data_IF_379878871627
#
_entry.id   IF_379878871627
#
_cell.length_a   1.000
_cell.length_b   1.000
_cell.length_c   1.000
_cell.angle_alpha   90.00
_cell.angle_beta   90.00
_cell.angle_gamma   90.00
#
_symmetry.space_group_name_H-M   'P 1'
#
loop_
_entity.id
_entity.type
_entity.pdbx_description
1 polymer ?
#
# COMPACT_ATOMS: atom_id res chain seq x y z
N UNK A 1 8.05 -10.53 17.92
CA UNK A 1 7.72 -10.33 19.53
C UNK A 1 8.50 -8.80 20.49
N UNK A 2 7.31 -8.94 21.40
CA UNK A 2 7.67 -7.77 21.96
C UNK A 2 7.23 -8.32 23.62
N UNK A 3 7.45 -8.47 24.72
CA UNK A 3 7.98 -9.07 25.95
C UNK A 3 7.38 -7.81 26.89
N UNK A 4 6.09 -7.48 27.65
CA UNK A 4 5.39 -6.86 27.99
C UNK A 4 5.54 -7.54 29.83
N UNK A 5 6.55 -6.81 30.69
CA UNK A 5 6.22 -7.51 32.29
C UNK A 5 5.94 -6.43 33.24
N UNK A 6 5.17 -6.55 34.12
CA UNK A 6 4.36 -5.86 34.69
C UNK A 6 5.28 -6.06 36.50
N UNK A 7 5.49 -5.21 36.90
CA UNK A 7 6.53 -5.66 38.84
C UNK A 7 6.64 -4.78 39.84
N UNK A 8 6.42 -5.82 40.79
CA UNK A 8 5.62 -5.11 41.89
C UNK A 8 7.14 -5.25 42.82
N UNK A 9 7.67 -4.55 43.61
CA UNK A 9 8.95 -5.19 44.52
C UNK A 9 9.79 -5.76 43.53
N UNK A 10 10.08 -5.77 42.19
CA UNK A 10 11.20 -6.26 42.00
C UNK A 10 10.49 -8.00 41.06
N UNK A 11 9.36 -8.05 41.52
CA UNK A 11 9.52 -9.38 41.10
C UNK A 11 7.94 -9.15 39.98
N UNK A 12 7.84 -9.90 38.88
CA UNK A 12 6.86 -10.11 37.72
C UNK A 12 6.00 -10.52 38.48
N UNK A 13 4.60 -9.85 38.33
CA UNK A 13 3.15 -9.98 38.77
C UNK A 13 2.46 -10.17 37.31
N UNK A 14 2.59 -9.51 36.34
CA UNK A 14 1.87 -10.28 34.90
C UNK A 14 3.08 -9.72 33.66
N UNK A 15 2.80 -10.71 32.82
CA UNK A 15 3.47 -10.78 31.42
C UNK A 15 2.81 -10.68 30.22
N UNK A 16 2.99 -10.08 29.74
CA UNK A 16 2.16 -10.40 27.93
C UNK A 16 3.40 -10.73 26.70
N UNK A 17 2.98 -10.99 26.41
CA UNK A 17 3.98 -11.96 25.11
C UNK A 17 2.78 -11.58 23.65
N UNK A 18 3.42 -10.65 22.60
CA UNK A 18 2.81 -10.05 21.96
C UNK A 18 3.17 -10.02 20.68
N UNK A 19 2.89 -10.05 19.37
CA UNK A 19 3.92 -10.08 18.07
C UNK A 19 3.02 -9.11 17.07
N UNK A 20 3.30 -8.17 16.61
CA UNK A 20 3.37 -7.34 15.53
C UNK A 20 2.85 -8.24 14.08
N UNK A 21 2.06 -8.69 13.56
CA UNK A 21 1.90 -9.79 12.28
C UNK A 21 1.61 -8.86 11.19
N UNK A 22 1.61 -7.57 10.87
CA UNK A 22 1.65 -7.06 9.59
C UNK A 22 0.31 -5.84 9.92
N UNK A 23 0.53 -4.95 9.41
CA UNK A 23 -0.63 -3.97 8.90
C UNK A 23 -1.30 -3.47 10.21
N UNK A 24 -0.51 -3.30 11.14
CA UNK A 24 -1.06 -3.22 12.39
C UNK A 24 -1.61 -4.12 13.36
N UNK A 25 -1.79 -5.25 12.71
CA UNK A 25 -2.48 -6.09 13.48
C UNK A 25 -2.01 -6.61 14.77
N UNK A 26 -2.04 -7.67 15.84
CA UNK A 26 -1.29 -7.50 16.76
C UNK A 26 -1.94 -9.20 17.26
N UNK A 27 -1.20 -10.25 17.20
CA UNK A 27 -1.09 -11.60 18.04
C UNK A 27 -0.71 -11.78 19.33
N UNK A 28 -1.18 -12.52 19.80
CA UNK A 28 -0.97 -13.08 21.33
C UNK A 28 -1.36 -14.17 21.11
N UNK A 29 -1.39 -15.07 22.69
CA UNK A 29 -1.55 -16.64 23.08
C UNK A 29 -3.12 -16.80 22.80
N UNK A 30 -4.22 -15.78 22.57
CA UNK A 30 -5.33 -16.07 22.25
C UNK A 30 -5.37 -15.98 20.40
N UNK A 31 -4.76 -15.58 20.13
CA UNK A 31 -4.96 -15.53 18.86
C UNK A 31 -4.44 -13.84 17.93
N UNK A 32 -5.25 -13.96 16.84
CA UNK A 32 -5.52 -12.40 16.54
C UNK A 32 -6.62 -11.35 16.93
N UNK A 33 -6.47 -10.54 17.20
CA UNK A 33 -7.41 -9.70 17.98
C UNK A 33 -8.08 -9.34 16.45
N UNK A 34 -9.27 -10.05 16.02
CA UNK A 34 -9.81 -9.45 15.16
C UNK A 34 -11.37 -10.01 15.38
N UNK A 35 -11.86 -9.03 15.15
CA UNK A 35 -13.51 -8.75 15.44
C UNK A 35 -14.80 -9.48 15.04
N UNK A 36 -13.97 -10.44 13.86
CA UNK A 36 -14.34 -11.46 13.10
C UNK A 36 -14.74 -11.40 11.45
N UNK A 37 -15.16 -12.03 10.98
CA UNK A 37 -14.83 -12.02 9.35
C UNK A 37 -16.40 -11.63 8.93
N UNK A 38 -16.36 -10.43 8.39
CA UNK A 38 -17.65 -9.28 7.70
C UNK A 38 -18.00 -9.59 7.09
N UNK A 39 -17.18 -9.93 5.96
CA UNK A 39 -17.44 -10.67 4.19
C UNK A 39 -17.65 -12.11 4.32
N UNK A 40 -18.71 -12.96 3.98
CA UNK A 40 -18.90 -14.08 3.66
C UNK A 40 -18.31 -14.35 2.69
N UNK A 41 -18.07 -13.52 1.40
CA UNK A 41 -16.91 -14.42 -0.24
C UNK A 41 -16.00 -13.77 0.80
N UNK A 42 -15.35 -14.32 0.11
CA UNK A 42 -13.47 -14.13 0.63
C UNK A 42 -12.56 -13.83 -0.56
N UNK A 43 -13.48 -14.55 -1.76
CA UNK A 43 -12.27 -14.75 -3.00
C UNK A 43 -13.27 -13.28 -3.88
N UNK A 44 -12.11 -12.87 -5.05
CA UNK A 44 -12.69 -12.28 -5.74
C UNK A 44 -13.51 -12.53 -6.80
N UNK A 45 -13.40 -13.89 -7.23
CA UNK A 45 -14.52 -14.65 -7.82
C UNK A 45 -15.99 -15.17 -7.27
N UNK A 46 -15.72 -14.93 -5.75
CA UNK A 46 -17.19 -15.15 -4.96
C UNK A 46 -18.10 -13.53 -5.01
N UNK A 47 -17.13 -12.90 -4.98
CA UNK A 47 -17.41 -11.22 -4.84
C UNK A 47 -18.15 -11.28 -6.36
N UNK A 48 -17.71 -11.33 -7.76
CA UNK A 48 -18.12 -11.02 -8.48
C UNK A 48 -18.93 -11.98 -9.22
N UNK A 49 -19.25 -12.97 -8.86
CA UNK A 49 -20.53 -13.60 -8.94
C UNK A 49 -21.45 -13.18 -8.05
N UNK A 50 -21.61 -12.55 -6.64
CA UNK A 50 -22.53 -11.84 -6.04
C UNK A 50 -23.01 -10.78 -7.07
N UNK A 51 -22.20 -9.56 -7.19
CA UNK A 51 -22.53 -8.68 -7.88
C UNK A 51 -23.11 -9.42 -9.54
N UNK A 52 -22.96 -10.06 -10.37
CA UNK A 52 -23.53 -10.65 -11.30
C UNK A 52 -24.89 -11.23 -10.61
N UNK A 53 -25.36 -11.98 -9.80
CA UNK A 53 -26.12 -12.77 -9.21
C UNK A 53 -27.28 -11.44 -8.90
N UNK A 54 -26.79 -10.19 -8.28
CA UNK A 54 -27.69 -9.36 -7.66
C UNK A 54 -27.91 -8.18 -8.68
N UNK A 55 -27.42 -7.76 -9.90
CA UNK A 55 -27.19 -6.68 -10.43
C UNK A 55 -26.43 -5.59 -10.14
N UNK A 56 -25.60 -5.78 -8.94
CA UNK A 56 -24.67 -5.15 -7.72
C UNK A 56 -23.80 -4.83 -8.10
N UNK A 57 -22.89 -3.86 -8.00
CA UNK A 57 -21.67 -3.24 -8.18
C UNK A 57 -20.49 -3.56 -6.88
N UNK A 58 -19.67 -3.82 -6.86
CA UNK A 58 -18.14 -4.00 -5.69
C UNK A 58 -18.69 -2.79 -4.53
N UNK A 59 -19.20 -1.45 -4.36
CA UNK A 59 -19.52 -0.79 -3.57
C UNK A 59 -20.73 -1.01 -3.24
N UNK A 60 -21.80 -1.79 -3.85
CA UNK A 60 -23.37 -1.97 -3.61
C UNK A 60 -22.56 -3.27 -2.54
N UNK A 61 -21.62 -4.34 -3.02
CA UNK A 61 -21.37 -5.43 -1.71
C UNK A 61 -21.01 -5.04 -0.28
N UNK A 62 -20.23 -4.12 -0.75
CA UNK A 62 -19.35 -3.24 0.45
C UNK A 62 -20.17 -2.61 1.50
N UNK A 63 -21.12 -1.70 0.68
CA UNK A 63 -21.80 -1.07 1.45
C UNK A 63 -23.34 -1.95 1.98
N UNK A 64 -23.69 -3.40 2.00
CA UNK A 64 -24.39 -4.00 2.12
C UNK A 64 -23.47 -4.64 3.34
N UNK A 65 -22.61 -5.21 3.57
CA UNK A 65 -22.01 -5.59 4.66
C UNK A 65 -20.90 -4.82 5.53
N UNK A 66 -20.56 -3.69 5.12
CA UNK A 66 -20.14 -2.95 6.45
C UNK A 66 -21.21 -1.68 6.91
N UNK A 67 -22.30 -2.03 6.26
CA UNK A 67 -23.11 -0.59 6.41
C UNK A 67 -22.84 0.65 5.50
N UNK A 68 -23.92 1.59 5.55
CA UNK A 68 -23.71 3.07 5.03
C UNK A 68 -22.61 4.27 5.50
N UNK A 69 -22.36 3.84 6.96
CA UNK A 69 -21.43 4.23 7.68
C UNK A 69 -20.21 4.33 7.10
N UNK A 70 -20.01 3.32 6.64
CA UNK A 70 -19.01 3.13 5.73
C UNK A 70 -18.24 4.37 4.77
N UNK A 71 -18.93 5.12 4.68
CA UNK A 71 -18.76 6.33 3.40
C UNK A 71 -18.40 7.56 4.64
N UNK A 72 -19.04 7.68 5.76
CA UNK A 72 -18.74 8.35 6.31
C UNK A 72 -16.99 8.72 6.79
N UNK A 73 -16.69 6.85 7.34
CA UNK A 73 -15.84 6.85 7.17
C UNK A 73 -14.50 6.85 6.54
N UNK A 74 -14.55 6.43 5.42
CA UNK A 74 -13.99 6.66 3.84
C UNK A 74 -13.78 8.25 3.54
N UNK A 75 -14.50 9.17 3.59
CA UNK A 75 -14.34 10.57 4.04
C UNK A 75 -13.68 10.94 4.69
N UNK A 76 -13.09 10.18 6.11
CA UNK A 76 -12.40 10.90 7.00
C UNK A 76 -11.10 10.47 6.21
N UNK A 77 -10.74 9.28 6.03
CA UNK A 77 -9.82 8.58 5.69
C UNK A 77 -9.73 9.15 4.31
N UNK A 78 -10.11 9.55 3.82
CA UNK A 78 -9.58 10.65 2.27
C UNK A 78 -9.38 11.95 2.64
N UNK A 79 -9.82 12.32 3.65
CA UNK A 79 -9.77 13.81 4.37
C UNK A 79 -7.82 13.63 4.73
N UNK A 80 -7.77 12.62 5.42
CA UNK A 80 -6.50 12.76 6.16
C UNK A 80 -5.13 12.28 4.68
N UNK A 81 -5.51 11.29 4.08
CA UNK A 81 -4.71 11.22 2.88
C UNK A 81 -4.71 12.42 2.11
N UNK A 82 -5.33 13.36 2.11
CA UNK A 82 -5.22 14.81 1.13
C UNK A 82 -4.27 15.66 2.06
N UNK A 83 -4.64 15.42 3.45
CA UNK A 83 -3.65 16.37 4.38
C UNK A 83 -2.47 15.79 3.87
N UNK A 84 -2.03 14.83 4.71
CA UNK A 84 -0.47 14.29 4.33
C UNK A 84 0.09 14.36 2.58
N UNK A 85 -0.73 14.35 1.61
CA UNK A 85 -0.48 14.63 0.19
C UNK A 85 0.20 16.03 0.23
N UNK A 86 -0.68 17.44 0.71
CA UNK A 86 -0.75 18.57 0.74
C UNK A 86 0.73 18.81 1.55
N UNK A 87 0.71 18.54 2.97
CA UNK A 87 1.98 18.76 3.83
C UNK A 87 3.24 18.15 2.95
N UNK A 88 3.31 16.77 2.51
CA UNK A 88 4.50 16.58 1.77
C UNK A 88 4.99 17.48 0.93
N UNK A 89 4.12 17.70 -0.19
CA UNK A 89 4.35 18.49 -1.37
C UNK A 89 5.24 19.63 -0.69
N UNK A 90 5.13 19.81 -0.02
CA UNK A 90 5.81 21.50 0.43
C UNK A 90 6.93 21.65 1.63
N UNK A 91 7.12 20.37 2.24
CA UNK A 91 7.75 19.86 3.51
C UNK A 91 8.90 19.33 3.00
N UNK A 92 10.12 20.36 3.16
CA UNK A 92 11.71 19.95 2.72
C UNK A 92 12.39 19.75 3.49
N UNK A 93 13.69 19.50 3.27
CA UNK A 93 14.82 18.86 4.15
C UNK A 93 15.26 17.44 4.23
N UNK A 94 15.88 17.01 5.38
CA UNK A 94 16.34 15.71 5.51
C UNK A 94 15.47 14.44 6.12
N UNK A 95 15.46 13.84 5.49
CA UNK A 95 14.92 12.20 6.62
C UNK A 95 15.82 12.29 7.54
N UNK A 96 14.92 11.21 9.10
CA UNK A 96 15.32 11.07 10.33
C UNK A 96 16.74 10.09 9.99
N UNK A 97 17.51 9.48 10.76
CA UNK A 97 17.84 8.60 10.40
C UNK A 97 19.42 8.48 10.02
N UNK A 98 20.23 7.19 9.77
CA UNK A 98 21.70 7.46 9.14
C UNK A 98 21.75 7.75 8.04
N UNK A 99 20.74 7.49 6.79
CA UNK A 99 20.63 7.76 5.48
C UNK A 99 21.34 9.60 5.49
N UNK A 100 20.29 9.86 5.73
CA UNK A 100 20.47 11.60 5.36
C UNK A 100 19.63 11.71 3.66
N UNK A 101 18.52 10.96 3.90
CA UNK A 101 18.32 11.05 2.56
C UNK A 101 17.37 12.36 2.47
N UNK A 102 17.96 13.06 1.33
CA UNK A 102 16.56 14.66 1.71
C UNK A 102 15.34 13.80 0.33
N UNK A 103 14.42 15.14 0.88
CA UNK A 103 13.09 15.26 0.52
C UNK A 103 13.22 15.51 -0.83
N UNK A 104 12.40 14.82 -1.77
CA UNK A 104 12.16 15.21 -3.14
C UNK A 104 11.34 15.67 -3.87
N UNK A 105 9.73 15.64 -2.86
CA UNK A 105 8.56 15.86 -2.96
C UNK A 105 8.53 17.07 -3.51
N UNK A 106 8.32 18.08 -2.85
CA UNK A 106 8.46 19.41 -3.17
C UNK A 106 9.58 20.33 -4.51
N UNK A 107 10.47 19.49 -5.18
CA UNK A 107 11.11 19.53 -5.99
C UNK A 107 10.42 19.21 -7.30
N UNK A 108 9.80 17.92 -7.05
CA UNK A 108 9.44 16.80 -8.37
C UNK A 108 8.32 17.89 -8.67
N UNK A 109 7.19 18.02 -7.29
CA UNK A 109 5.97 18.74 -7.71
C UNK A 109 6.28 20.15 -8.72
N UNK A 110 7.25 20.73 -8.34
CA UNK A 110 7.46 22.54 -8.89
C UNK A 110 8.18 21.86 -10.58
N UNK A 111 9.32 20.69 -11.29
CA UNK A 111 9.11 20.18 -11.74
C UNK A 111 7.78 20.03 -12.76
N UNK A 112 7.39 19.33 -12.12
CA UNK A 112 6.31 18.52 -12.88
C UNK A 112 4.94 20.00 -13.30
N UNK A 113 4.87 20.81 -12.29
CA UNK A 113 4.32 21.80 -12.87
C UNK A 113 4.66 22.90 -13.92
N UNK A 114 5.78 22.84 -14.05
CA UNK A 114 6.24 23.25 -15.13
C UNK A 114 6.72 22.03 -16.47
N UNK A 115 6.42 21.59 -16.25
CA UNK A 115 6.42 20.20 -17.33
C UNK A 115 5.15 20.49 -18.43
N UNK A 116 5.46 19.54 -19.67
CA UNK A 116 3.99 19.49 -20.28
C UNK A 116 3.54 18.27 -20.65
N UNK A 117 2.58 18.03 -21.77
CA UNK A 117 2.33 16.84 -22.48
C UNK A 117 2.46 15.63 -21.28
N UNK A 118 2.66 14.30 -22.09
CA UNK A 118 2.78 12.98 -21.11
C UNK A 118 3.35 13.20 -19.50
N UNK A 119 4.42 14.03 -19.40
CA UNK A 119 5.59 14.19 -18.77
C UNK A 119 4.56 14.74 -17.44
N UNK A 120 4.10 15.73 -17.22
CA UNK A 120 3.22 16.67 -16.32
C UNK A 120 2.48 15.89 -15.30
N UNK A 121 1.34 15.09 -16.11
CA UNK A 121 0.39 13.99 -15.88
C UNK A 121 1.28 12.85 -14.64
N UNK A 122 2.33 12.46 -14.93
CA UNK A 122 3.27 10.95 -14.09
C UNK A 122 4.49 12.10 -13.11
N UNK A 123 4.95 13.35 -13.72
CA UNK A 123 5.09 14.13 -12.40
C UNK A 123 4.56 14.46 -11.27
N UNK A 124 3.30 14.74 -11.53
CA UNK A 124 2.32 15.19 -10.56
C UNK A 124 2.02 13.89 -9.78
N UNK A 125 2.00 12.86 -10.17
CA UNK A 125 1.86 11.12 -9.29
C UNK A 125 2.91 10.86 -9.02
N UNK A 126 4.24 11.14 -9.42
CA UNK A 126 5.32 11.15 -8.79
C UNK A 126 5.02 11.59 -7.57
N UNK A 127 5.07 12.83 -7.60
CA UNK A 127 5.53 14.23 -6.44
C UNK A 127 4.44 13.98 -5.37
N UNK A 128 2.76 13.21 -5.31
CA UNK A 128 2.20 12.56 -4.32
C UNK A 128 2.78 11.31 -4.13
N UNK A 129 3.00 10.68 -4.21
CA UNK A 129 3.28 9.00 -4.37
C UNK A 129 4.73 9.16 -2.85
N UNK A 130 5.90 10.23 -3.71
CA UNK A 130 6.71 10.53 -2.85
C UNK A 130 6.57 11.57 -1.77
N UNK A 131 5.68 12.55 -1.31
CA UNK A 131 5.01 13.28 -0.72
C UNK A 131 4.45 12.38 0.55
N UNK A 132 3.73 11.00 0.60
CA UNK A 132 3.28 10.51 1.16
C UNK A 132 4.19 9.35 1.87
N UNK A 133 5.47 8.95 1.19
CA UNK A 133 6.39 8.26 1.70
C UNK A 133 7.21 8.82 2.51
N UNK A 134 7.31 10.05 1.92
CA UNK A 134 8.36 11.31 2.52
C UNK A 134 8.19 11.41 4.55
N UNK A 135 6.44 12.11 3.84
CA UNK A 135 6.03 12.05 5.83
C UNK A 135 5.77 10.76 6.51
N UNK A 136 5.65 9.42 6.07
CA UNK A 136 5.62 8.29 6.60
C UNK A 136 7.46 8.26 7.28
N UNK A 137 8.16 8.41 5.77
CA UNK A 137 9.54 8.00 6.66
C UNK A 137 9.94 8.98 7.55
N UNK A 138 9.28 10.51 7.85
CA UNK A 138 9.97 11.29 8.94
C UNK A 138 8.84 11.27 10.14
N UNK A 139 7.99 10.17 10.15
CA UNK A 139 7.39 9.99 11.19
C UNK A 139 6.33 10.79 11.54
N UNK A 140 5.31 11.88 10.16
CA UNK A 140 4.47 11.64 10.08
C UNK A 140 3.10 10.75 10.10
N UNK A 141 1.60 11.88 10.15
CA UNK A 141 0.46 10.56 10.21
C UNK A 141 -0.09 10.55 8.67
N UNK A 142 0.18 8.96 8.35
CA UNK A 142 -0.56 8.33 7.62
C UNK A 142 -1.01 7.44 7.30
N UNK A 143 -2.01 7.39 6.40
CA UNK A 143 -2.95 6.08 6.21
C UNK A 143 -2.50 5.26 5.70
N UNK A 144 -2.16 3.82 6.41
CA UNK A 144 -1.90 2.44 5.68
C UNK A 144 -3.21 2.06 4.58
N UNK A 145 -2.45 1.82 3.62
CA UNK A 145 -2.62 0.74 2.38
C UNK A 145 -1.85 -0.07 1.76
N UNK A 146 -2.17 -1.22 1.71
CA UNK A 146 -2.57 -1.78 3.30
C UNK A 146 -1.04 -1.36 4.48
N UNK A 147 -0.26 -1.13 4.51
CA UNK A 147 0.70 -0.80 5.06
C UNK A 147 1.42 0.87 5.22
N UNK A 148 2.15 1.02 6.50
CA UNK A 148 2.21 2.26 6.11
C UNK A 148 3.58 2.39 5.36
N UNK A 149 4.46 1.17 4.84
CA UNK A 149 5.84 1.54 4.25
C UNK A 149 4.76 1.08 2.46
N UNK A 150 3.48 0.98 2.24
CA UNK A 150 3.02 1.13 0.88
C UNK A 150 1.79 2.24 0.96
N UNK A 151 1.98 2.99 2.06
CA UNK A 151 0.85 4.29 2.14
C UNK A 151 0.87 5.03 1.02
N UNK A 152 1.67 5.36 0.07
CA UNK A 152 2.23 6.29 -0.52
C UNK A 152 1.72 6.02 -1.96
N UNK A 153 0.93 4.43 -2.20
CA UNK A 153 0.33 4.59 -3.44
C UNK A 153 -1.14 4.90 -3.85
N UNK A 154 -1.81 4.34 -3.10
CA UNK A 154 -3.53 4.24 -3.23
C UNK A 154 -3.56 6.07 -2.86
N UNK A 155 -3.15 6.83 -1.94
CA UNK A 155 -3.58 8.37 -1.72
C UNK A 155 -3.00 8.91 -2.92
N UNK A 156 -1.70 9.07 -3.33
CA UNK A 156 -1.41 9.61 -4.35
C UNK A 156 -1.73 9.54 -5.89
N UNK A 157 -2.84 8.00 -6.57
CA UNK A 157 -3.66 7.91 -7.53
C UNK A 157 -4.43 8.63 -7.13
N UNK A 158 -5.30 8.81 -6.40
CA UNK A 158 -6.51 9.49 -5.38
C UNK A 158 -6.58 10.90 -5.83
N UNK A 159 -5.62 11.60 -5.47
CA UNK A 159 -5.12 12.65 -5.19
C UNK A 159 -5.11 13.36 -6.61
N UNK A 160 -4.17 12.34 -7.19
CA UNK A 160 -4.33 12.73 -9.05
C UNK A 160 -5.16 12.95 -9.45
N UNK A 161 -6.44 11.89 -9.52
CA UNK A 161 -7.48 11.71 -10.12
C UNK A 161 -8.83 12.43 -9.64
N UNK A 162 -8.30 13.16 -8.44
CA UNK A 162 -9.25 14.09 -7.62
C UNK A 162 -8.42 16.19 -8.59
N UNK A 163 -7.25 16.49 -8.08
CA UNK A 163 -6.93 17.80 -8.74
C UNK A 163 -6.50 17.89 -10.40
N UNK A 164 -5.54 16.58 -10.52
CA UNK A 164 -5.50 17.00 -12.09
C UNK A 164 -6.46 16.52 -12.76
N UNK A 165 -7.38 15.50 -12.65
CA UNK A 165 -8.65 15.11 -13.38
C UNK A 165 -10.19 15.47 -13.00
N UNK A 166 -10.39 16.60 -12.02
CA UNK A 166 -11.65 17.15 -11.13
C UNK A 166 -12.94 16.09 -11.13
N UNK A 167 -12.34 15.03 -10.45
CA UNK A 167 -13.13 13.97 -10.33
C UNK A 167 -14.00 14.19 -8.55
N UNK A 168 -15.14 14.21 -9.09
CA UNK A 168 -15.63 14.71 -7.39
C UNK A 168 -15.55 13.73 -6.29
N UNK A 169 -15.35 14.16 -5.08
CA UNK A 169 -15.12 13.17 -3.70
C UNK A 169 -16.25 11.94 -3.84
N UNK A 170 -17.22 11.90 -4.26
CA UNK A 170 -18.33 10.60 -3.62
C UNK A 170 -17.52 9.43 -4.73
N UNK A 171 -16.84 10.24 -5.68
CA UNK A 171 -16.38 8.99 -6.62
C UNK A 171 -14.95 8.08 -5.83
N UNK A 172 -13.92 9.38 -5.44
CA UNK A 172 -13.23 8.88 -5.12
C UNK A 172 -13.60 7.63 -3.74
N UNK A 173 -14.64 8.35 -3.04
CA UNK A 173 -14.77 7.50 -1.63
C UNK A 173 -15.24 5.89 -2.31
N UNK A 174 -16.34 6.18 -3.31
CA UNK A 174 -16.56 4.58 -3.49
C UNK A 174 -15.51 4.11 -4.36
N UNK A 175 -14.52 4.82 -4.84
CA UNK A 175 -13.32 3.83 -5.28
C UNK A 175 -12.19 3.50 -4.30
N UNK A 176 -12.14 4.27 -3.28
CA UNK A 176 -11.51 3.52 -1.56
C UNK A 176 -12.55 2.21 -1.07
N UNK A 177 -13.80 2.07 -0.96
CA UNK A 177 -14.56 1.54 -0.88
C UNK A 177 -14.14 0.14 -1.62
N UNK A 178 -14.46 0.21 -2.88
CA UNK A 178 -13.35 -0.89 -3.91
C UNK A 178 -12.11 -1.26 -3.60
N UNK A 179 -11.28 -0.48 -3.15
CA UNK A 179 -9.82 -0.84 -2.65
C UNK A 179 -9.41 -1.15 -1.35
N UNK A 180 -10.38 -1.22 -0.37
CA UNK A 180 -10.56 -1.48 0.97
C UNK A 180 -11.34 -3.54 0.60
N UNK A 181 -12.11 -3.28 0.10
CA UNK A 181 -12.59 -4.99 -0.73
C UNK A 181 -11.38 -5.47 -1.28
N UNK A 182 -10.56 -5.09 -2.00
CA UNK A 182 -9.36 -5.29 -2.57
C UNK A 182 -8.32 -5.73 -1.87
N UNK A 183 -7.70 -5.27 -1.00
CA UNK A 183 -7.16 -5.15 0.21
C UNK A 183 -7.68 -6.63 1.34
N UNK A 184 -8.83 -6.74 1.28
CA UNK A 184 -9.76 -7.55 2.51
C UNK A 184 -9.60 -8.91 1.86
N UNK A 185 -9.82 -8.82 0.52
CA UNK A 185 -9.59 -10.56 -0.22
C UNK A 185 -8.21 -10.81 -0.41
N UNK A 186 -6.66 -9.86 -0.61
CA UNK A 186 -5.28 -10.40 -0.45
C UNK A 186 -5.11 -10.50 1.07
N UNK A 187 -6.30 -9.79 2.33
CA UNK A 187 -5.44 -10.34 4.07
C UNK A 187 -6.04 -11.60 4.05
N UNK A 188 -7.69 -11.79 3.19
CA UNK A 188 -7.98 -13.16 3.84
C UNK A 188 -7.30 -14.20 3.41
N UNK A 189 -6.90 -14.66 2.00
CA UNK A 189 -6.43 -15.45 1.89
C UNK A 189 -4.69 -15.53 1.45
N UNK A 190 -4.46 -14.12 2.33
CA UNK A 190 -2.71 -14.35 2.17
C UNK A 190 -2.34 -13.32 2.93
N UNK A 191 -0.98 -12.96 2.87
CA UNK A 191 -0.60 -12.41 3.92
C UNK A 191 -0.28 -10.65 3.32
N UNK A 192 -0.07 -9.32 3.55
CA UNK A 192 0.14 -7.93 3.94
C UNK A 192 1.47 -7.78 4.54
N UNK A 193 2.25 -8.74 4.59
CA UNK A 193 3.16 -8.62 5.40
C UNK A 193 4.44 -8.90 4.71
N UNK A 194 5.46 -7.17 4.90
CA UNK A 194 6.65 -7.63 4.25
C UNK A 194 7.84 -8.62 4.58
N UNK A 195 7.04 -9.21 6.31
CA UNK A 195 8.24 -9.97 6.77
C UNK A 195 8.01 -11.58 6.36
N UNK A 196 6.81 -12.05 5.98
CA UNK A 196 6.34 -12.77 5.60
C UNK A 196 6.31 -13.42 4.20
N UNK A 197 5.83 -12.11 3.35
CA UNK A 197 5.67 -13.03 1.57
C UNK A 197 6.51 -11.61 0.88
N UNK A 198 7.20 -10.65 1.24
CA UNK A 198 7.97 -10.04 0.84
C UNK A 198 6.92 -8.78 0.50
N UNK A 199 7.87 -7.44 -0.25
CA UNK A 199 6.91 -6.38 -0.60
C UNK A 199 6.11 -6.60 -1.51
N UNK A 200 5.62 -7.66 -2.03
CA UNK A 200 4.90 -7.99 -3.22
C UNK A 200 3.72 -7.77 -2.22
N UNK A 201 3.79 -8.57 -0.88
CA UNK A 201 2.11 -8.49 0.14
C UNK A 201 1.75 -7.04 0.56
N UNK A 202 2.86 -5.83 0.23
CA UNK A 202 2.38 -4.40 0.54
C UNK A 202 2.06 -3.58 -0.60
N UNK A 203 3.49 -3.38 -1.32
CA UNK A 203 3.24 -2.58 -2.71
C UNK A 203 2.29 -3.52 -3.79
N UNK A 204 2.35 -4.74 -4.16
CA UNK A 204 1.43 -5.46 -4.92
C UNK A 204 0.10 -5.64 -4.49
N UNK A 205 -0.14 -5.47 -3.29
CA UNK A 205 -1.28 -5.37 -2.68
C UNK A 205 -1.80 -4.04 -3.59
N UNK A 206 -1.28 -2.60 -2.73
CA UNK A 206 -1.78 -1.35 -3.07
C UNK A 206 -1.43 -0.89 -3.82
N UNK A 207 -1.08 -1.76 -4.92
CA UNK A 207 -0.73 -1.84 -6.52
C UNK A 207 -2.24 -1.79 -6.95
N UNK A 208 -3.00 -3.07 -6.74
CA UNK A 208 -4.10 -4.21 -6.88
C UNK A 208 -4.79 -3.21 -6.31
N UNK A 209 -5.04 -2.78 -5.29
CA UNK A 209 -6.03 -1.94 -4.38
C UNK A 209 -6.42 -0.18 -5.59
N UNK A 210 -5.02 0.51 -5.86
CA UNK A 210 -5.47 1.76 -6.45
C UNK A 210 -5.97 1.03 -7.74
N UNK A 211 -5.47 0.31 -8.83
CA UNK A 211 -5.61 -0.19 -9.97
C UNK A 211 -7.35 -0.53 -9.74
N UNK A 212 -7.96 -1.21 -8.96
CA UNK A 212 -9.21 -1.60 -8.94
C UNK A 212 -9.75 0.12 -8.55
N UNK A 213 -9.19 0.99 -7.65
CA UNK A 213 -10.10 1.91 -7.20
C UNK A 213 -10.28 2.65 -8.54
N UNK A 214 -9.21 2.81 -9.58
CA UNK A 214 -8.91 4.12 -10.32
C UNK A 214 -9.93 3.14 -11.22
N UNK A 215 -9.98 2.30 -11.64
CA UNK A 215 -10.91 1.98 -12.73
C UNK A 215 -12.37 1.76 -12.29
N UNK A 216 -13.17 1.73 -10.83
CA UNK A 216 -14.07 2.33 -10.77
C UNK A 216 -14.47 3.20 -10.65
N UNK A 217 -13.57 4.17 -9.96
CA UNK A 217 -13.90 5.94 -10.45
C UNK A 217 -13.64 6.09 -11.77
N UNK A 218 -12.86 5.78 -13.01
CA UNK A 218 -13.40 6.05 -14.26
C UNK A 218 -14.60 5.22 -14.70
N UNK A 219 -15.55 4.58 -14.31
CA UNK A 219 -17.19 3.52 -14.78
C UNK A 219 -16.22 2.34 -15.46
N UNK A 220 -15.50 1.81 -14.81
CA UNK A 220 -14.84 -0.02 -15.35
C UNK A 220 -15.93 -0.77 -14.86
N UNK A 221 -16.24 -1.87 -15.13
CA UNK A 221 -17.33 -3.27 -15.20
C UNK A 221 -16.49 -3.79 -13.98
N UNK A 222 -17.04 -4.81 -13.02
CA UNK A 222 -17.08 -5.48 -12.48
C UNK A 222 -15.30 -6.36 -13.47
N UNK A 223 -15.50 -7.04 -14.12
CA UNK A 223 -14.66 -7.24 -14.65
C UNK A 223 -12.99 -6.45 -15.17
N UNK A 224 -13.42 -5.50 -15.78
CA UNK A 224 -12.60 -4.31 -15.75
C UNK A 224 -11.69 -4.34 -14.30
N UNK A 225 -12.51 -4.00 -13.15
CA UNK A 225 -11.94 -3.38 -12.09
C UNK A 225 -11.25 -4.95 -11.86
N UNK A 226 -11.58 -5.84 -11.80
CA UNK A 226 -10.59 -7.33 -11.38
C UNK A 226 -9.53 -7.34 -12.28
N UNK A 227 -9.86 -7.38 -13.25
CA UNK A 227 -8.71 -7.46 -14.57
C UNK A 227 -7.45 -6.43 -13.87
N UNK A 228 -7.79 -5.01 -13.95
CA UNK A 228 -6.89 -3.89 -13.58
C UNK A 228 -6.38 -4.19 -11.80
N UNK A 229 -6.44 -5.13 -10.79
CA UNK A 229 -6.38 -5.64 -9.84
C UNK A 229 -5.63 -6.27 -9.69
N UNK A 230 -5.54 -7.77 -10.93
CA UNK A 230 -4.78 -8.43 -11.12
C UNK A 230 -3.81 -7.80 -11.76
N UNK A 231 -3.46 -7.46 -12.72
CA UNK A 231 -2.25 -6.93 -13.62
C UNK A 231 -2.02 -6.03 -12.51
N UNK A 232 -2.26 -5.18 -11.58
CA UNK A 232 -1.57 -4.81 -10.40
C UNK A 232 -1.02 -5.41 -9.24
N UNK A 233 -1.30 -6.46 -9.10
CA UNK A 233 -0.71 -7.44 -8.49
C UNK A 233 0.03 -8.28 -9.31
N UNK A 234 -0.26 -8.72 -10.16
CA UNK A 234 0.80 -9.59 -11.13
C UNK A 234 2.21 -9.60 -11.07
N UNK A 235 2.23 -8.01 -11.23
CA UNK A 235 3.88 -6.77 -12.30
C UNK A 235 4.17 -6.82 -10.87
N UNK A 236 3.92 -7.25 -9.93
CA UNK A 236 4.97 -7.18 -8.56
C UNK A 236 5.04 -8.59 -7.55
N UNK A 237 4.57 -9.28 -8.41
CA UNK A 237 5.14 -10.78 -8.04
C UNK A 237 6.57 -10.91 -7.81
N UNK A 238 7.07 -11.73 -7.17
CA UNK A 238 8.33 -12.01 -6.77
C UNK A 238 9.24 -10.64 -5.96
N UNK A 239 8.55 -9.36 -5.98
CA UNK A 239 9.09 -8.21 -5.35
C UNK A 239 9.38 -8.49 -3.83
N UNK A 240 10.70 -8.66 -3.66
CA UNK A 240 11.68 -8.84 -1.99
C UNK A 240 11.15 -7.62 -1.27
N UNK A 241 11.78 -7.91 0.48
CA UNK A 241 11.72 -6.80 1.25
C UNK A 241 12.68 -6.56 1.95
N UNK A 242 13.49 -5.97 1.16
CA UNK A 242 15.10 -5.57 1.90
C UNK A 242 16.12 -4.74 1.98
N UNK A 243 14.81 -3.47 2.82
CA UNK A 243 15.35 -2.13 3.12
C UNK A 243 17.17 -1.98 3.72
N UNK A 244 17.33 -0.66 2.76
CA UNK A 244 18.63 -0.13 3.42
C UNK A 244 18.46 0.14 4.69
N UNK A 245 19.89 -0.69 5.69
CA UNK A 245 19.89 -0.41 7.21
C UNK A 245 18.23 -0.17 7.89
N UNK A 246 17.25 -0.74 7.55
CA UNK A 246 15.93 -1.58 7.77
C UNK A 246 15.29 -0.25 7.68
N UNK A 247 15.67 0.72 7.28
CA UNK A 247 14.41 1.92 6.68
C UNK A 247 13.61 1.73 6.02
N UNK A 248 12.35 2.55 6.39
CA UNK A 248 11.15 2.66 5.32
C UNK A 248 11.81 3.73 4.32
N UNK A 249 12.87 4.07 3.42
CA UNK A 249 13.35 5.01 2.78
C UNK A 249 14.17 4.13 1.54
N UNK A 250 14.88 3.58 1.44
CA UNK A 250 15.02 3.32 0.37
C UNK A 250 15.02 1.67 0.18
N UNK A 251 14.61 0.80 -0.65
CA UNK A 251 14.02 1.66 -2.17
C UNK A 251 12.43 1.96 -1.86
N UNK A 252 12.04 1.52 -0.50
CA UNK A 252 10.08 2.22 -0.44
C UNK A 252 9.93 3.25 -1.24
N UNK A 253 10.64 4.31 -0.64
CA UNK A 253 9.93 5.88 -1.39
C UNK A 253 9.85 5.44 -2.64
N UNK A 254 10.88 5.27 -3.21
CA UNK A 254 10.44 5.23 -4.86
C UNK A 254 9.89 4.30 -5.71
N UNK A 255 10.03 3.04 -5.21
CA UNK A 255 8.55 2.19 -5.16
C UNK A 255 6.99 2.67 -5.13
N UNK A 256 7.01 3.27 -3.97
CA UNK A 256 5.64 3.89 -3.87
C UNK A 256 5.67 4.36 -5.76
N UNK A 257 6.19 5.33 -5.95
CA UNK A 257 5.99 6.46 -6.64
C UNK A 257 5.85 5.81 -8.50
N UNK A 258 6.41 4.63 -8.29
CA UNK A 258 6.68 3.75 -9.46
C UNK A 258 5.33 2.69 -9.54
N UNK A 259 5.34 2.51 -8.38
CA UNK A 259 4.04 1.31 -8.34
C UNK A 259 2.62 2.22 -8.72
N UNK A 260 2.42 3.84 -7.55
CA UNK A 260 1.72 4.32 -7.99
C UNK A 260 1.26 4.56 -9.49
N UNK A 261 1.81 4.68 -10.13
CA UNK A 261 2.06 4.83 -11.70
C UNK A 261 1.45 3.59 -12.37
N UNK A 262 2.36 2.43 -12.06
CA UNK A 262 1.64 1.32 -12.53
C UNK A 262 0.11 0.43 -12.13
N UNK A 263 -0.20 1.04 -11.04
CA UNK A 263 -1.49 0.75 -10.85
C UNK A 263 -2.48 1.91 -11.64
N UNK A 264 -2.31 3.13 -12.14
CA UNK A 264 -2.77 3.90 -12.70
C UNK A 264 -2.87 3.50 -14.94
N UNK A 265 -1.95 2.76 -14.65
CA UNK A 265 -2.05 2.43 -16.32
C UNK A 265 -2.28 0.36 -16.49
N UNK A 266 -2.48 -0.35 -14.76
CA UNK A 266 -3.48 -1.25 -15.14
C UNK A 266 -4.46 -1.00 -14.94
N UNK A 267 -5.11 0.09 -14.66
CA UNK A 267 -6.62 0.53 -14.45
C UNK A 267 -6.86 1.10 -16.08
N UNK A 268 -6.20 2.05 -16.84
CA UNK A 268 -6.34 2.60 -17.98
C UNK A 268 -6.05 1.23 -18.95
N UNK A 269 -5.03 0.14 -18.61
CA UNK A 269 -5.21 -0.65 -19.50
C UNK A 269 -6.91 -1.72 -19.93
N UNK A 270 -6.77 -1.90 -18.61
CA UNK A 270 -8.36 -2.47 -18.15
C UNK A 270 -9.43 -2.13 -19.05
N UNK A 271 -9.81 -0.49 -18.88
CA UNK A 271 -10.75 0.16 -19.03
C UNK A 271 -10.84 -0.03 -21.18
N UNK A 272 -9.49 -0.02 -21.19
CA UNK A 272 -9.73 -0.18 -23.00
C UNK A 272 -9.77 -1.54 -23.94
N UNK A 273 -9.76 -2.47 -22.46
CA UNK A 273 -10.04 -4.39 -22.84
C UNK A 273 -11.76 -4.25 -22.72
N UNK A 274 -12.32 -5.41 -22.73
CA UNK A 274 -13.71 -5.44 -22.66
C UNK A 274 -13.57 -6.76 -20.76
N UNK A 275 -12.64 -6.48 -20.12
CA UNK A 275 -12.22 -7.22 -18.71
C UNK A 275 -11.63 -8.07 -18.96
N UNK A 276 -12.17 -9.47 -20.56
CA UNK A 276 -11.41 -10.41 -20.36
C UNK A 276 -10.16 -11.10 -20.31
N UNK A 277 -9.63 -11.97 -19.38
CA UNK A 277 -7.95 -12.43 -19.00
C UNK A 277 -8.10 -13.69 -18.75
N UNK A 278 -7.13 -14.14 -18.76
CA UNK A 278 -6.86 -15.77 -18.48
C UNK A 278 -7.02 -16.03 -17.20
N UNK A 279 -5.67 -15.60 -16.52
CA UNK A 279 -5.31 -15.46 -15.09
C UNK A 279 -6.54 -14.56 -14.03
N UNK A 280 -6.56 -15.30 -12.95
CA UNK A 280 -7.81 -14.78 -12.55
C UNK A 280 -6.88 -13.96 -11.34
N UNK A 281 -7.81 -12.88 -10.48
CA UNK A 281 -6.64 -12.13 -9.57
C UNK A 281 -6.64 -12.90 -8.35
N UNK A 282 -7.33 -13.67 -7.95
CA UNK A 282 -7.70 -15.46 -6.73
C UNK A 282 -6.03 -16.05 -7.14
N UNK A 283 -6.34 -16.18 -8.60
CA UNK A 283 -4.77 -17.08 -8.95
C UNK A 283 -3.64 -15.97 -8.45
N UNK A 284 -3.61 -15.03 -8.34
CA UNK A 284 -2.63 -14.10 -8.51
C UNK A 284 -2.15 -13.77 -6.97
N UNK A 285 -2.71 -14.00 -6.13
CA UNK A 285 -3.14 -13.77 -4.62
C UNK A 285 -2.61 -14.94 -4.35
N UNK A 286 -3.07 -16.14 -4.57
CA UNK A 286 -2.19 -17.71 -4.63
C UNK A 286 -0.82 -17.59 -4.41
N UNK A 287 -0.18 -17.17 -5.97
CA UNK A 287 0.84 -17.64 -6.73
C UNK A 287 1.84 -16.53 -6.10
N UNK A 288 1.00 -15.09 -5.06
CA UNK A 288 2.12 -14.30 -4.16
C UNK A 288 2.39 -15.02 -2.61
N UNK A 289 1.39 -15.86 -2.33
CA UNK A 289 1.50 -17.15 -1.52
C UNK A 289 2.72 -17.92 -1.03
N UNK A 290 2.63 -18.84 -2.61
CA UNK A 290 3.58 -19.74 -2.75
C UNK A 290 4.90 -19.12 -3.21
N UNK A 291 5.71 -17.87 -3.89
CA UNK A 291 6.31 -16.90 -4.03
C UNK A 291 7.24 -16.39 -2.66
N UNK A 292 6.03 -16.12 -2.06
CA UNK A 292 6.70 -15.71 -0.63
C UNK A 292 6.99 -17.06 0.61
N UNK A 293 6.43 -17.89 0.43
CA UNK A 293 6.65 -19.14 1.09
C UNK A 293 8.45 -19.12 0.71
N UNK A 294 8.67 -19.40 -0.58
CA UNK A 294 9.94 -19.34 -1.28
C UNK A 294 10.93 -18.77 -1.09
N UNK A 295 10.42 -17.50 -0.38
CA UNK A 295 11.49 -16.53 -0.23
C UNK A 295 12.29 -16.61 1.03
N UNK A 296 13.66 -16.71 0.83
CA UNK A 296 14.46 -16.93 1.92
C UNK A 296 14.28 -16.17 2.66
N UNK A 297 14.41 -16.07 3.86
CA UNK A 297 14.12 -15.30 5.22
C UNK A 297 15.08 -13.82 4.62
N UNK A 298 16.66 -14.06 4.50
CA UNK A 298 17.29 -12.68 4.85
C UNK A 298 16.96 -11.46 3.21
N UNK A 299 15.72 -12.24 2.48
CA UNK A 299 15.64 -11.65 1.30
C UNK A 299 13.92 -10.37 1.54
N UNK A 300 13.37 -11.11 2.76
CA UNK A 300 12.35 -10.91 3.47
C UNK A 300 13.14 -9.57 4.41
N UNK A 301 12.05 -9.06 5.38
CA UNK A 301 12.41 -7.44 6.12
C UNK A 301 13.45 -7.58 7.43
N UNK A 302 14.43 -8.37 6.88
CA UNK A 302 15.30 -8.42 7.88
C UNK A 302 16.86 -7.61 7.73
N UNK A 303 17.13 -7.10 6.30
CA UNK A 303 18.22 -6.05 5.88
C UNK A 303 19.23 -6.97 5.82
N UNK A 304 19.40 -8.19 5.71
CA UNK A 304 20.56 -9.27 5.69
C UNK A 304 21.19 -9.49 4.88
N UNK A 305 20.38 -9.21 3.71
CA UNK A 305 20.41 -9.90 2.66
C UNK A 305 20.56 -8.71 1.34
N UNK A 306 20.76 -9.06 -0.34
CA UNK A 306 19.58 -8.21 -1.22
C UNK A 306 20.58 -6.70 -1.18
N UNK A 307 20.17 -5.66 -1.66
CA UNK A 307 20.25 -4.54 -1.93
C UNK A 307 20.69 -3.77 -0.29
N UNK A 308 20.19 -4.23 0.67
CA UNK A 308 20.63 -3.67 2.24
C UNK A 308 21.97 -3.64 2.79
N UNK A 309 22.27 -5.40 2.25
CA UNK A 309 23.89 -5.84 2.91
C UNK A 309 25.06 -5.56 1.78
N UNK A 310 24.94 -5.06 0.54
CA UNK A 310 25.44 -4.35 -0.19
C UNK A 310 25.80 -3.37 0.06
N UNK A 311 24.77 -2.38 0.30
CA UNK A 311 24.87 -0.58 1.00
C UNK A 311 25.54 -0.69 2.27
N UNK A 312 25.11 -1.40 2.65
CA UNK A 312 26.36 -1.68 4.06
C UNK A 312 27.62 -1.43 4.40
N UNK A 313 28.10 -2.13 3.29
CA UNK A 313 29.72 -2.62 3.27
C UNK A 313 30.53 -1.63 3.19
N UNK A 314 30.04 -0.54 1.83
CA UNK A 314 29.88 0.83 1.05
C UNK A 314 30.31 1.84 2.67
N UNK A 315 28.79 1.66 3.28
CA UNK A 315 29.04 2.48 4.45
C UNK A 315 29.68 1.93 5.29
N UNK A 316 30.21 1.18 5.58
CA UNK A 316 30.96 0.43 6.34
C UNK A 316 32.71 0.97 5.97
N UNK A 317 33.00 1.29 4.90
CA UNK A 317 33.99 2.06 4.06
C UNK A 317 34.12 3.23 4.17
N UNK A 318 33.29 4.25 4.06
CA UNK A 318 33.19 5.64 4.64
C UNK A 318 33.95 5.94 5.60
N UNK A 319 34.90 7.14 5.51
CA UNK A 319 35.86 7.72 6.08
C UNK A 319 34.71 8.44 7.50
N UNK A 320 34.75 7.97 8.73
CA UNK A 320 33.90 8.10 9.56
C UNK A 320 34.72 10.25 9.72
N UNK A 321 33.98 10.77 9.21
CA UNK A 321 34.14 12.55 9.31
C UNK A 321 33.99 12.64 10.92
N UNK A 322 35.31 13.17 11.10
CA UNK A 322 35.61 13.68 12.54
C UNK A 322 34.98 14.38 13.08
N UNK A 323 33.99 14.42 14.25
CA UNK A 323 33.07 15.29 14.75
C UNK A 323 34.21 16.00 15.27
N UNK A 324 33.99 17.35 14.92
CA UNK A 324 34.74 18.44 15.45
C UNK A 324 33.51 19.36 16.28
#
# INVERSE_FOLDING_TARGET
GMLFEAFVQGNTVDSWEVYSVGGGALWDELGTFDDGNLYPETSMAEVMKWCLDEGCTFVDYVEKYEGSEIFTYLEEVWKQMQETVEKGLVTEGVLPGALKLARKASSYNIKALQSSGSSRPMGMLFAAALAVSEENAGGGRVVTAPTCGASGVLPALMYFMKYDQEMPDYRIIRGLATAGLIGNIVKSNGSISGAEVGCQGELGTACAMAAGAATQIWGGTPRQIEYAAEMGFEHNLGLTCDPVMGYVQIPCIERNAFVAQKAREAALYALFSDGRHMVSFDDVVKTMMETGRDMQAKYRETSLGGLAHVCLRELSHMPRKNKK
#
